data_IF_365477876658
#
_entry.id   IF_365477876658
#
_cell.length_a   1.000
_cell.length_b   1.000
_cell.length_c   1.000
_cell.angle_alpha   90.00
_cell.angle_beta   90.00
_cell.angle_gamma   90.00
#
_symmetry.space_group_name_H-M   'P 1'
#
loop_
_entity.id
_entity.type
_entity.pdbx_description
1 polymer ?
#
# COMPACT_ATOMS: atom_id res chain seq x y z
N UNK A 1 16.62 -3.24 11.93
CA UNK A 1 15.42 -3.46 11.97
C UNK A 1 14.40 -3.19 11.33
N UNK A 2 14.09 -3.39 10.60
CA UNK A 2 12.67 -3.28 9.15
C UNK A 2 11.30 -3.28 10.10
N UNK A 3 9.98 -2.26 9.31
CA UNK A 3 8.87 -2.66 9.46
C UNK A 3 8.09 -3.02 8.43
N UNK A 4 7.45 -4.11 8.44
CA UNK A 4 7.06 -4.90 7.35
C UNK A 4 5.27 -4.36 7.68
N UNK A 5 4.42 -3.85 6.62
CA UNK A 5 2.56 -3.53 7.05
C UNK A 5 2.35 -3.72 5.29
N UNK A 6 1.41 -3.71 5.81
CA UNK A 6 0.01 -3.39 4.17
C UNK A 6 -0.13 -1.95 4.33
N UNK A 7 0.41 -1.41 3.42
CA UNK A 7 -0.13 -0.26 2.49
C UNK A 7 -1.54 -0.06 2.44
N UNK A 8 -2.20 0.83 3.21
CA UNK A 8 -3.69 1.13 2.92
C UNK A 8 -3.80 2.21 2.32
N UNK A 9 -3.46 3.00 2.23
CA UNK A 9 -3.17 4.23 1.54
C UNK A 9 -1.58 5.03 0.86
N UNK A 10 -2.26 5.84 -0.16
CA UNK A 10 -1.12 6.49 -0.63
C UNK A 10 -1.32 7.90 -0.72
N UNK A 11 -0.51 8.62 0.04
CA UNK A 11 -0.62 10.36 -0.38
C UNK A 11 0.55 10.74 -1.28
N UNK A 12 0.99 12.22 -1.43
CA UNK A 12 1.88 12.57 -2.24
C UNK A 12 3.56 12.94 -1.05
N UNK A 13 2.60 12.87 0.23
CA UNK A 13 4.06 13.12 0.57
C UNK A 13 4.21 11.70 2.05
N UNK A 14 3.05 11.15 1.90
CA UNK A 14 2.85 10.24 2.94
C UNK A 14 2.13 9.25 2.62
N UNK A 15 2.62 7.96 3.17
CA UNK A 15 1.77 6.88 3.41
C UNK A 15 1.01 6.38 4.38
N UNK A 16 -0.27 5.89 4.43
CA UNK A 16 -0.43 5.17 5.39
C UNK A 16 -0.47 4.01 5.70
N UNK A 17 0.32 2.70 6.49
CA UNK A 17 0.43 1.49 6.70
C UNK A 17 -0.16 0.91 8.12
N UNK A 18 -0.65 -0.23 7.40
CA UNK A 18 -1.35 -0.99 8.53
C UNK A 18 -0.34 -2.26 9.14
N UNK A 19 -0.22 -2.33 10.61
CA UNK A 19 0.98 -3.25 11.27
C UNK A 19 0.08 -4.39 11.68
N UNK A 20 -1.12 -3.76 12.69
CA UNK A 20 -1.74 -4.59 13.34
C UNK A 20 -3.27 -4.24 13.10
N UNK A 21 -3.97 -5.59 13.92
CA UNK A 21 -6.08 -5.11 13.56
C UNK A 21 -6.28 -3.78 14.36
N UNK A 22 -6.72 -2.75 13.94
CA UNK A 22 -6.82 -1.50 14.30
C UNK A 22 -5.67 -0.42 14.31
N UNK A 23 -4.30 -1.08 14.51
CA UNK A 23 -3.00 -0.16 14.28
C UNK A 23 -2.69 0.18 12.57
N UNK A 24 -2.63 1.70 12.65
CA UNK A 24 -2.58 2.31 11.23
C UNK A 24 -1.42 3.20 11.59
N UNK A 25 -0.58 3.82 11.11
CA UNK A 25 0.83 4.72 11.41
C UNK A 25 0.96 5.25 9.79
N UNK A 26 1.23 6.05 10.16
CA UNK A 26 1.51 7.43 9.02
C UNK A 26 2.93 7.65 8.97
N UNK A 27 3.67 7.00 7.44
CA UNK A 27 4.94 7.28 7.35
C UNK A 27 5.37 7.97 5.94
N UNK A 28 6.74 8.32 6.33
CA UNK A 28 6.92 9.46 5.28
C UNK A 28 7.73 8.81 4.25
N UNK A 29 7.18 9.23 2.83
CA UNK A 29 7.57 8.51 1.81
C UNK A 29 8.79 8.23 1.32
N UNK A 30 9.48 9.55 1.39
CA UNK A 30 10.58 9.12 1.72
C UNK A 30 11.76 8.56 2.27
N UNK A 31 11.07 7.80 3.53
CA UNK A 31 11.84 6.67 4.64
C UNK A 31 11.60 5.47 4.23
N UNK A 32 10.61 5.18 2.95
CA UNK A 32 10.93 3.57 2.76
C UNK A 32 11.77 3.32 2.34
N UNK A 33 12.61 2.23 2.41
CA UNK A 33 13.71 1.57 1.55
C UNK A 33 13.50 1.18 0.37
N UNK A 34 12.21 0.53 0.76
CA UNK A 34 12.18 -0.71 -0.53
C UNK A 34 10.21 -1.00 -0.49
N UNK A 35 9.81 -0.76 -1.59
CA UNK A 35 7.93 -0.99 -1.40
C UNK A 35 8.26 -2.09 -3.23
N UNK A 36 7.52 -2.93 -2.29
CA UNK A 36 7.37 -4.46 -3.33
C UNK A 36 5.42 -4.71 -3.41
N UNK A 37 5.62 -4.34 -4.83
CA UNK A 37 3.91 -4.97 -5.36
C UNK A 37 3.63 -6.15 -5.91
N UNK A 38 2.79 -6.68 -5.19
CA UNK A 38 2.62 -7.97 -5.74
C UNK A 38 2.96 -8.18 -7.24
N UNK A 39 3.95 -8.91 -7.60
CA UNK A 39 4.22 -9.63 -8.88
C UNK A 39 2.99 -10.11 -9.41
N UNK A 40 1.78 -9.47 -9.87
CA UNK A 40 0.92 -9.69 -11.32
C UNK A 40 -0.38 -8.93 -11.81
N UNK A 41 0.12 -8.20 -12.55
CA UNK A 41 -1.47 -7.32 -13.01
C UNK A 41 -2.50 -7.96 -12.93
N UNK A 42 -3.42 -7.70 -12.06
CA UNK A 42 -4.87 -7.83 -12.19
C UNK A 42 -5.28 -6.98 -12.80
N UNK A 43 -5.89 -6.91 -14.16
CA UNK A 43 -6.86 -6.00 -15.03
C UNK A 43 -8.08 -6.01 -14.01
N UNK A 44 -8.14 -4.75 -14.12
CA UNK A 44 -9.46 -3.99 -13.21
C UNK A 44 -10.56 -3.36 -13.45
N UNK A 45 -11.13 -4.18 -15.05
CA UNK A 45 -12.02 -3.30 -15.58
C UNK A 45 -12.66 -4.36 -16.68
N UNK A 46 -13.75 -5.19 -16.99
CA UNK A 46 -14.71 -4.97 -18.17
C UNK A 46 -15.96 -5.22 -18.03
N UNK A 47 -16.71 -3.86 -17.44
CA UNK A 47 -18.26 -4.25 -17.23
C UNK A 47 -18.87 -4.18 -18.78
N UNK A 48 -19.14 -5.28 -18.99
CA UNK A 48 -19.60 -5.69 -20.51
C UNK A 48 -21.26 -5.54 -20.15
N UNK A 49 -21.85 -4.86 -20.98
CA UNK A 49 -23.78 -5.16 -20.88
C UNK A 49 -23.97 -6.46 -21.86
N UNK A 50 -24.85 -7.16 -21.42
CA UNK A 50 -25.84 -8.21 -22.39
C UNK A 50 -26.86 -7.94 -21.74
#
# INVERSE_FOLDING_TARGET
GGLVGKVTKVDEGEITVEIAENVRVRVVKGTLSEVRSKSEPVPANTNTPS
#
